data_IF_054504271398
#
_entry.id   IF_054504271398
#
_cell.length_a   1.000
_cell.length_b   1.000
_cell.length_c   1.000
_cell.angle_alpha   90.00
_cell.angle_beta   90.00
_cell.angle_gamma   90.00
#
_symmetry.space_group_name_H-M   'P 1'
#
loop_
_entity.id
_entity.type
_entity.pdbx_description
1 polymer ?
#
# COMPACT_ATOMS: atom_id res chain seq x y z
N UNK A 1 7.14 7.51 -8.20
CA UNK A 1 6.69 6.96 -6.37
C UNK A 1 8.18 6.91 -5.71
N UNK A 2 8.15 7.36 -4.39
CA UNK A 2 9.03 7.82 -3.68
C UNK A 2 9.99 6.21 -3.57
N UNK A 3 10.52 6.04 -3.63
CA UNK A 3 11.67 5.04 -3.53
C UNK A 3 13.12 5.15 -2.63
N UNK A 4 13.23 4.17 -1.39
CA UNK A 4 14.08 4.39 -0.97
C UNK A 4 14.67 2.77 -0.40
N UNK A 5 14.29 1.83 -0.67
CA UNK A 5 15.10 0.72 -0.98
C UNK A 5 14.19 -0.58 -1.41
N UNK A 6 15.22 -1.69 -2.37
CA UNK A 6 14.26 -2.57 -3.02
C UNK A 6 12.96 -3.35 -2.40
N UNK A 7 13.60 -4.30 -1.20
CA UNK A 7 12.69 -4.89 -0.16
C UNK A 7 11.42 -4.14 0.18
N UNK A 8 10.30 -4.14 -0.34
CA UNK A 8 8.97 -3.95 0.52
C UNK A 8 8.95 -1.95 0.29
N UNK A 9 8.93 -1.83 -0.58
CA UNK A 9 9.41 -0.16 -0.39
C UNK A 9 8.16 0.54 -0.31
N UNK A 10 6.85 -0.02 -0.21
CA UNK A 10 5.72 0.48 0.41
C UNK A 10 5.53 1.04 1.89
N UNK A 11 6.22 -0.18 2.49
CA UNK A 11 6.56 0.36 3.89
C UNK A 11 6.90 2.16 3.75
N UNK A 12 7.81 2.35 2.98
CA UNK A 12 8.33 3.90 3.05
C UNK A 12 7.46 4.71 2.40
N UNK A 13 6.84 4.56 1.40
CA UNK A 13 5.92 5.38 0.80
C UNK A 13 4.41 5.07 1.82
N UNK A 14 3.78 4.38 2.25
CA UNK A 14 2.42 4.60 2.94
C UNK A 14 2.96 5.38 4.61
N UNK A 15 4.09 4.88 5.38
CA UNK A 15 4.36 5.74 6.39
C UNK A 15 5.05 7.43 6.06
N UNK A 16 5.63 7.24 4.93
CA UNK A 16 5.83 8.87 4.63
C UNK A 16 4.45 9.38 3.78
N UNK A 17 3.40 9.11 3.24
CA UNK A 17 2.33 9.86 2.82
C UNK A 17 1.46 9.76 4.36
N UNK A 18 1.78 8.98 5.07
CA UNK A 18 0.99 9.19 6.52
C UNK A 18 1.17 10.47 7.36
N UNK A 19 2.91 10.40 7.41
CA UNK A 19 3.32 11.36 8.43
C UNK A 19 3.29 13.11 7.36
N UNK A 20 3.37 12.78 6.01
CA UNK A 20 3.16 13.94 5.14
C UNK A 20 1.53 14.49 5.15
N UNK A 21 0.89 13.54 5.70
CA UNK A 21 -0.93 13.97 5.88
C UNK A 21 -1.06 14.62 7.27
N UNK A 22 -0.39 13.88 8.39
CA UNK A 22 -0.67 14.61 9.50
C UNK A 22 -0.01 15.97 9.60
N UNK A 23 1.17 16.20 9.32
CA UNK A 23 1.85 17.36 9.26
C UNK A 23 1.51 18.18 8.37
N UNK A 24 0.95 18.11 7.57
CA UNK A 24 -0.05 19.05 6.73
C UNK A 24 -1.20 19.91 7.40
N UNK A 25 -2.11 18.88 7.55
CA UNK A 25 -2.95 19.08 9.06
C UNK A 25 -2.56 19.60 10.11
N UNK A 26 -1.74 19.22 10.81
CA UNK A 26 -0.97 20.04 12.10
C UNK A 26 -0.60 21.62 11.55
N UNK A 27 -0.06 21.85 10.33
CA UNK A 27 0.20 23.34 10.19
C UNK A 27 -0.85 23.94 9.90
N UNK A 28 -2.01 23.65 9.21
CA UNK A 28 -2.74 24.13 8.69
C UNK A 28 -3.88 24.94 10.26
N UNK A 29 -3.46 23.61 11.22
CA UNK A 29 -4.29 23.78 12.23
C UNK A 29 -3.49 24.42 13.32
N UNK A 30 -2.49 24.93 13.04
CA UNK A 30 -1.47 25.44 13.99
C UNK A 30 -1.56 27.36 14.17
N UNK A 31 -2.56 27.78 13.29
CA UNK A 31 -2.88 29.15 13.17
C UNK A 31 -1.59 29.45 12.03
N UNK A 32 -0.77 29.01 11.91
CA UNK A 32 0.42 29.72 11.45
C UNK A 32 -0.15 30.47 9.85
N UNK A 33 0.00 31.80 9.16
CA UNK A 33 -0.28 32.23 8.26
C UNK A 33 0.96 32.92 7.48
N UNK A 34 1.66 32.41 6.28
CA UNK A 34 0.84 30.94 5.53
C UNK A 34 1.42 29.68 6.52
N UNK A 35 0.28 28.45 6.33
CA UNK A 35 0.99 27.51 6.75
C UNK A 35 1.62 26.86 5.93
N UNK A 36 2.61 26.85 7.02
CA UNK A 36 4.82 26.30 5.93
C UNK A 36 5.24 26.34 7.31
N UNK A 37 6.59 24.71 6.88
CA UNK A 37 7.00 24.51 6.96
C UNK A 37 8.59 25.38 7.06
N UNK A 38 9.48 25.30 7.11
CA UNK A 38 10.68 25.87 7.17
C UNK A 38 11.75 24.70 7.09
N UNK A 39 12.40 24.80 5.75
CA UNK A 39 13.55 23.26 5.31
C UNK A 39 14.61 24.51 5.11
N UNK A 40 15.96 23.63 5.46
CA UNK A 40 16.97 24.44 4.49
C UNK A 40 16.94 24.94 3.03
N UNK A 41 16.03 23.92 2.64
CA UNK A 41 16.12 24.09 0.84
C UNK A 41 15.10 25.32 0.68
N UNK A 42 14.19 25.64 1.38
CA UNK A 42 13.35 26.67 1.37
C UNK A 42 11.96 26.54 2.32
N UNK A 43 10.79 27.17 2.22
CA UNK A 43 9.35 27.02 2.55
C UNK A 43 8.70 26.11 2.03
N UNK A 44 8.24 24.77 2.40
CA UNK A 44 6.98 24.51 2.06
C UNK A 44 6.00 24.33 2.68
N UNK A 45 4.93 24.55 1.71
CA UNK A 45 3.86 24.85 2.26
C UNK A 45 2.60 23.57 2.40
N UNK A 46 2.05 23.76 3.56
CA UNK A 46 0.55 22.29 3.82
C UNK A 46 0.57 21.68 2.36
N UNK A 47 -0.07 22.42 1.99
CA UNK A 47 -0.82 22.19 0.74
C UNK A 47 0.21 21.28 -0.61
N UNK A 48 1.45 21.40 -0.28
CA UNK A 48 2.09 20.70 -1.55
C UNK A 48 2.32 19.39 -0.68
N UNK A 49 2.77 19.79 0.84
CA UNK A 49 2.89 18.19 1.61
C UNK A 49 1.68 17.43 1.81
N UNK A 50 0.51 18.06 1.39
CA UNK A 50 -0.60 17.01 1.43
C UNK A 50 -1.11 16.66 0.16
N UNK A 51 -0.87 17.00 -1.28
CA UNK A 51 -0.50 16.91 -2.42
C UNK A 51 0.70 15.73 -2.79
N UNK A 52 1.45 15.80 -2.12
CA UNK A 52 2.66 14.80 -2.36
C UNK A 52 2.22 13.21 -1.22
N UNK A 53 1.39 13.64 -0.14
CA UNK A 53 0.54 12.15 0.32
C UNK A 53 -0.23 11.76 -0.17
N UNK A 54 -1.19 12.61 -1.18
CA UNK A 54 -1.76 12.32 -2.21
C UNK A 54 -1.70 11.01 -3.40
N UNK A 55 -0.73 11.94 -3.84
CA UNK A 55 -0.20 11.18 -4.90
C UNK A 55 0.59 10.02 -4.43
N UNK A 56 1.41 9.63 -3.44
CA UNK A 56 1.93 8.28 -3.02
C UNK A 56 0.57 7.47 -2.80
N UNK A 57 -0.53 8.28 -2.44
CA UNK A 57 -1.96 7.12 -2.15
C UNK A 57 -2.66 6.43 -3.44
N UNK A 58 -2.27 7.51 -4.41
CA UNK A 58 -2.96 7.42 -5.42
C UNK A 58 -2.50 6.44 -6.31
N UNK A 59 -0.70 6.11 -6.32
CA UNK A 59 0.00 5.40 -6.74
C UNK A 59 -0.39 3.95 -5.94
N UNK A 60 -0.54 3.84 -4.41
CA UNK A 60 -0.45 2.41 -4.69
C UNK A 60 -2.16 2.01 -4.63
N UNK A 61 -2.68 3.00 -4.85
CA UNK A 61 -4.55 2.57 -5.73
C UNK A 61 -4.69 2.18 -6.80
N UNK A 62 -3.11 2.52 -7.33
CA UNK A 62 -3.36 2.12 -9.36
C UNK A 62 -2.83 3.44 -9.98
N UNK A 63 -2.87 4.28 -9.66
CA UNK A 63 -2.03 5.89 -10.41
C UNK A 63 -0.81 5.51 -10.50
N UNK A 64 -0.18 4.41 -11.43
CA UNK A 64 0.97 3.99 -11.92
C UNK A 64 1.29 4.01 -13.37
N UNK A 65 2.23 3.32 -13.65
CA UNK A 65 2.40 2.95 -15.31
C UNK A 65 2.28 1.63 -15.43
N UNK A 66 1.79 0.26 -14.17
CA UNK A 66 1.32 -0.50 -14.47
C UNK A 66 -0.06 -0.67 -14.55
N UNK A 67 -0.63 0.68 -13.95
CA UNK A 67 -2.12 0.38 -13.59
C UNK A 67 -2.67 -0.86 -12.92
N UNK A 68 -1.86 -1.24 -11.74
CA UNK A 68 -2.00 -2.02 -10.90
C UNK A 68 -2.39 -1.54 -9.48
N UNK A 69 -3.33 -1.87 -8.86
CA UNK A 69 -3.43 -1.27 -7.29
C UNK A 69 -2.54 -2.39 -6.56
N UNK A 70 -1.78 -1.67 -5.82
CA UNK A 70 -0.45 -2.55 -4.73
C UNK A 70 -1.65 -2.86 -3.21
N UNK A 71 -3.08 -2.29 -3.52
CA UNK A 71 -4.05 -2.68 -2.20
C UNK A 71 -4.54 -3.82 -3.08
N UNK A 72 -4.62 -5.32 -2.05
CA UNK A 72 -4.69 -6.47 -2.82
C UNK A 72 -6.74 -6.69 -2.52
N UNK A 73 -7.53 -6.67 -3.86
CA UNK A 73 -8.87 -6.64 -3.46
C UNK A 73 -9.28 -5.37 -4.03
N UNK A 74 -8.34 -4.36 -4.49
CA UNK A 74 -8.84 -2.76 -4.49
C UNK A 74 -8.80 -2.75 -6.45
N UNK A 75 -9.88 -1.85 -7.16
CA UNK A 75 -9.85 -1.71 -8.56
C UNK A 75 -9.99 -2.81 -9.06
N UNK A 76 -9.35 -2.90 -10.66
CA UNK A 76 -9.60 -4.11 -11.80
C UNK A 76 -8.28 -5.22 -11.64
N UNK A 77 -7.58 -4.37 -11.69
CA UNK A 77 -6.08 -4.96 -11.63
C UNK A 77 -5.41 -5.00 -9.89
N UNK A 78 -5.00 -5.95 -9.39
CA UNK A 78 -4.35 -6.01 -8.48
C UNK A 78 -3.72 -7.60 -8.13
N UNK A 79 -2.49 -7.36 -7.64
CA UNK A 79 -1.40 -8.83 -7.04
C UNK A 79 -2.56 -10.32 -6.70
N UNK A 80 -2.55 -11.29 -7.42
CA UNK A 80 -3.12 -12.50 -6.97
C UNK A 80 -2.22 -13.45 -6.67
N UNK A 81 -1.33 -13.32 -6.49
CA UNK A 81 -0.35 -14.26 -5.93
C UNK A 81 0.89 -13.28 -4.68
N UNK A 82 0.14 -12.97 -4.14
CA UNK A 82 0.95 -12.29 -2.67
C UNK A 82 1.73 -13.04 -1.72
N UNK A 83 2.70 -13.01 -1.53
CA UNK A 83 3.64 -13.88 -0.23
C UNK A 83 2.95 -13.78 0.57
N UNK A 84 2.04 -14.57 1.25
CA UNK A 84 1.24 -14.78 2.16
C UNK A 84 0.36 -16.53 2.41
N UNK A 85 1.05 -16.97 3.75
CA UNK A 85 0.71 -18.34 4.07
C UNK A 85 -0.76 -19.23 3.49
N UNK A 86 -1.39 -18.25 4.37
CA UNK A 86 -3.08 -17.92 4.45
C UNK A 86 -3.69 -17.79 3.44
N UNK A 87 -3.22 -16.99 2.90
CA UNK A 87 -3.37 -16.69 0.89
C UNK A 87 -3.29 -18.15 -0.31
N UNK A 88 -1.77 -18.21 0.09
CA UNK A 88 -1.80 -19.24 -0.67
C UNK A 88 -2.36 -20.71 -0.82
N UNK A 89 -2.80 -21.01 0.36
CA UNK A 89 -2.91 -22.29 0.99
C UNK A 89 -4.68 -22.02 1.24
N UNK A 90 -5.32 -23.08 0.45
CA UNK A 90 -6.95 -23.61 0.82
C UNK A 90 -7.34 -23.62 2.21
N UNK A 91 -8.32 -22.88 2.11
CA UNK A 91 -8.61 -22.58 3.27
C UNK A 91 -9.24 -24.05 4.22
N UNK A 92 -9.38 -24.16 5.24
CA UNK A 92 -9.93 -24.86 6.45
C UNK A 92 -11.04 -25.61 6.12
N UNK A 93 -12.13 -24.76 5.15
CA UNK A 93 -13.45 -24.77 4.93
C UNK A 93 -13.61 -25.43 3.43
N UNK A 94 -12.68 -24.95 2.74
CA UNK A 94 -12.68 -25.65 1.61
C UNK A 94 -11.85 -26.91 1.28
N UNK A 95 -11.03 -27.42 2.20
CA UNK A 95 -10.21 -28.58 2.37
C UNK A 95 -9.63 -28.67 3.64
N UNK A 96 -10.34 -29.66 4.42
CA UNK A 96 -10.49 -29.90 5.75
C UNK A 96 -8.67 -30.53 6.11
N UNK A 97 -8.04 -31.01 5.42
CA UNK A 97 -6.96 -31.99 5.50
C UNK A 97 -6.09 -30.90 6.24
N UNK A 98 -5.44 -31.54 6.94
CA UNK A 98 -4.27 -30.90 7.77
C UNK A 98 -2.71 -31.12 6.33
N UNK A 99 -2.27 -29.65 6.17
CA UNK A 99 -1.38 -29.50 5.40
C UNK A 99 -0.10 -28.96 5.85
N UNK A 100 0.97 -30.37 6.08
CA UNK A 100 2.15 -30.00 6.98
C UNK A 100 2.98 -28.78 6.07
N UNK A 101 4.33 -28.53 6.63
CA UNK A 101 4.72 -27.99 5.81
C UNK A 101 5.38 -27.72 4.71
N UNK A 102 6.02 -29.21 4.57
CA UNK A 102 6.78 -29.48 3.34
C UNK A 102 5.48 -29.58 1.76
N UNK A 103 4.58 -29.98 2.11
CA UNK A 103 3.44 -30.22 1.78
C UNK A 103 2.51 -28.52 1.33
N UNK A 104 3.02 -27.77 1.79
CA UNK A 104 2.23 -26.18 2.21
C UNK A 104 3.32 -25.65 1.14
N UNK A 105 4.54 -26.07 0.92
CA UNK A 105 5.93 -25.42 0.09
C UNK A 105 5.78 -26.58 -1.75
N UNK A 106 5.61 -27.58 -1.28
CA UNK A 106 5.43 -27.80 -2.77
C UNK A 106 4.04 -27.71 -3.41
N UNK A 107 3.41 -28.08 -2.49
CA UNK A 107 1.88 -28.12 -3.73
C UNK A 107 1.22 -26.88 -3.40
N UNK A 108 1.49 -25.39 -2.29
CA UNK A 108 1.23 -24.24 -2.50
C UNK A 108 1.68 -23.02 -3.14
N UNK A 109 3.28 -22.96 -2.26
CA UNK A 109 4.15 -21.98 -2.56
C UNK A 109 4.87 -21.64 -4.19
N UNK A 110 4.75 -23.13 -4.61
CA UNK A 110 5.19 -22.81 -6.44
C UNK A 110 4.15 -22.78 -6.83
N UNK A 111 3.04 -23.08 -6.65
CA UNK A 111 2.05 -23.06 -7.72
C UNK A 111 1.75 -21.72 -8.34
N UNK A 112 1.49 -22.07 -9.75
CA UNK A 112 1.40 -20.86 -10.66
C UNK A 112 0.27 -19.73 -11.02
N UNK A 113 -0.88 -20.74 -10.15
CA UNK A 113 -2.14 -20.15 -10.23
C UNK A 113 -2.28 -18.91 -9.31
N UNK A 114 -3.71 -18.31 -9.45
CA UNK A 114 -4.05 -17.58 -8.17
C UNK A 114 -3.84 -17.69 -6.62
N UNK A 115 -3.93 -16.80 -5.78
CA UNK A 115 -4.04 -17.02 -4.59
C UNK A 115 -5.49 -17.70 -4.12
N UNK A 116 -6.10 -19.26 -3.92
CA UNK A 116 -7.33 -19.78 -3.15
C UNK A 116 -8.18 -18.29 -1.99
N UNK A 117 -7.12 -17.82 -1.36
CA UNK A 117 -7.55 -16.61 -0.63
C UNK A 117 -7.37 -15.62 -1.13
N UNK A 118 -8.01 -14.77 -0.98
CA UNK A 118 -7.46 -13.07 -0.94
C UNK A 118 -8.06 -12.21 -0.30
N UNK A 119 -6.74 -11.74 0.26
CA UNK A 119 -6.66 -11.02 1.66
C UNK A 119 -7.11 -9.25 1.49
N UNK A 120 -8.21 -9.13 1.08
CA UNK A 120 -8.95 -7.79 1.03
C UNK A 120 -7.99 -6.81 2.00
N UNK A 121 -7.80 -5.55 1.08
CA UNK A 121 -6.97 -4.67 2.21
C UNK A 121 -5.30 -4.95 2.35
N UNK A 122 -4.66 -6.36 2.02
CA UNK A 122 -3.48 -6.09 2.26
C UNK A 122 -2.68 -5.37 1.11
N UNK A 123 -1.70 -5.05 1.75
CA UNK A 123 -0.60 -3.76 0.51
C UNK A 123 0.62 -4.75 0.59
N UNK A 124 0.76 -5.16 -0.89
CA UNK A 124 2.28 -5.40 -1.09
C UNK A 124 3.20 -4.64 -1.23
N UNK A 125 4.53 -5.60 -0.92
CA UNK A 125 5.65 -4.66 -1.19
C UNK A 125 5.75 -3.91 -2.27
N UNK A 126 5.14 -3.86 -3.59
CA UNK A 126 5.34 -2.94 -4.52
C UNK A 126 6.14 -2.90 -5.54
N UNK A 127 6.60 -2.31 -6.37
CA UNK A 127 7.45 -2.68 -7.69
C UNK A 127 8.92 -1.86 -7.39
N UNK A 128 9.82 -2.72 -8.24
CA UNK A 128 10.96 -1.67 -7.97
C UNK A 128 10.92 -0.02 -8.43
N UNK A 129 12.21 0.30 -8.44
CA UNK A 129 12.80 1.47 -9.08
C UNK A 129 12.35 1.70 -10.44
N UNK A 130 12.23 0.79 -11.41
CA UNK A 130 11.68 1.13 -13.07
C UNK A 130 10.37 1.03 -12.58
N UNK A 131 9.66 1.12 -11.72
CA UNK A 131 7.81 0.77 -11.38
C UNK A 131 7.79 -0.83 -11.77
N UNK A 132 8.55 -2.21 -12.49
CA UNK A 132 8.41 -3.32 -12.78
C UNK A 132 7.77 -3.89 -11.38
N UNK A 133 6.79 -4.40 -11.60
CA UNK A 133 6.28 -5.05 -10.48
C UNK A 133 5.85 -6.90 -11.21
N UNK A 134 6.58 -7.92 -10.39
CA UNK A 134 6.03 -9.16 -10.79
C UNK A 134 5.31 -9.83 -9.47
N UNK A 135 4.17 -10.38 -9.97
CA UNK A 135 3.26 -10.97 -9.02
C UNK A 135 3.43 -12.63 -8.79
N UNK A 136 4.71 -12.62 -8.02
CA UNK A 136 5.25 -14.00 -7.60
C UNK A 136 5.13 -14.12 -6.73
N UNK A 137 4.73 -15.53 -6.21
CA UNK A 137 4.61 -15.59 -4.26
C UNK A 137 6.04 -15.66 -3.72
N UNK A 138 7.10 -16.25 -4.67
CA UNK A 138 8.52 -16.08 -4.72
C UNK A 138 9.33 -14.91 -4.81
N UNK A 139 8.57 -14.09 -5.14
CA UNK A 139 9.12 -12.73 -5.46
C UNK A 139 8.55 -11.72 -4.14
N UNK A 140 9.12 -12.06 -2.70
CA UNK A 140 8.58 -12.20 -1.55
C UNK A 140 8.84 -10.32 -1.48
N UNK A 141 10.11 -9.74 -1.93
CA UNK A 141 10.51 -8.54 -1.53
C UNK A 141 9.70 -7.83 -2.01
N UNK A 142 8.81 -8.13 -3.77
CA UNK A 142 7.85 -6.83 -3.64
C UNK A 142 6.43 -7.77 -3.81
N UNK A 143 5.84 -8.90 -3.46
CA UNK A 143 4.44 -9.48 -3.22
C UNK A 143 3.97 -9.96 -1.72
N UNK A 144 5.47 -9.56 -0.52
CA UNK A 144 5.00 -10.11 0.87
C UNK A 144 4.04 -8.37 1.02
N UNK A 145 3.22 -8.58 2.46
CA UNK A 145 1.95 -8.28 2.09
C UNK A 145 2.37 -8.24 4.25
N UNK A 146 2.76 -6.98 4.65
CA UNK A 146 2.75 -6.71 5.88
C UNK A 146 1.75 -5.91 6.66
N UNK A 147 1.76 -5.93 8.12
CA UNK A 147 0.88 -4.66 8.91
C UNK A 147 1.38 -3.35 8.80
N UNK A 148 2.54 -3.36 8.63
CA UNK A 148 3.38 -2.05 9.00
C UNK A 148 3.30 -1.36 7.50
N UNK A 149 2.41 -2.09 5.84
CA UNK A 149 2.54 -1.47 4.94
C UNK A 149 1.08 -0.71 5.23
N UNK A 150 0.43 -2.00 5.41
CA UNK A 150 -1.36 -1.26 5.74
C UNK A 150 -2.01 -0.28 6.83
N UNK A 151 -0.99 -0.56 7.87
CA UNK A 151 -1.72 0.66 9.12
C UNK A 151 -1.44 1.91 8.99
N UNK A 152 -0.36 2.49 8.28
CA UNK A 152 -1.03 3.85 7.86
C UNK A 152 -1.74 4.63 6.62
N UNK A 153 -2.06 3.82 6.21
CA UNK A 153 -3.03 3.87 5.12
C UNK A 153 -4.43 4.02 5.62
N UNK A 154 -4.63 3.37 6.71
CA UNK A 154 -6.06 3.27 6.82
C UNK A 154 -6.64 4.47 7.78
N UNK A 155 -5.69 5.69 8.18
CA UNK A 155 -5.82 7.27 8.53
C UNK A 155 -5.68 8.00 7.61
N UNK A 156 -4.90 8.03 6.71
CA UNK A 156 -5.01 8.51 5.33
C UNK A 156 -5.94 8.04 4.20
N UNK A 157 -6.77 6.80 4.27
CA UNK A 157 -7.82 6.97 3.48
C UNK A 157 -9.23 7.37 4.18
N UNK A 158 -9.50 7.60 5.56
CA UNK A 158 -9.97 7.97 6.24
C UNK A 158 -10.32 9.92 6.53
N UNK A 159 -9.15 10.03 6.12
CA UNK A 159 -8.80 11.60 6.13
C UNK A 159 -9.40 11.82 4.63
N UNK A 160 -8.75 11.41 3.46
CA UNK A 160 -8.94 11.69 2.20
C UNK A 160 -10.77 10.97 1.78
N UNK A 161 -11.43 10.77 2.43
CA UNK A 161 -12.72 10.66 2.51
C UNK A 161 -13.27 11.12 3.40
N UNK A 162 -12.94 11.94 4.27
CA UNK A 162 -13.39 12.85 4.75
C UNK A 162 -13.57 14.27 4.18
N UNK A 163 -12.38 14.34 3.20
CA UNK A 163 -12.20 15.66 2.41
C UNK A 163 -13.32 15.78 1.56
N UNK A 164 -13.72 14.09 0.33
CA UNK A 164 -14.55 14.84 -0.39
C UNK A 164 -15.61 14.64 -0.14
N UNK A 165 -16.27 14.16 0.70
CA UNK A 165 -17.31 14.11 1.89
C UNK A 165 -17.86 15.74 1.73
N UNK A 166 -16.85 16.11 2.48
CA UNK A 166 -17.23 18.12 2.97
C UNK A 166 -17.23 18.86 0.85
N UNK A 167 -16.18 18.69 0.11
CA UNK A 167 -16.21 19.09 -1.35
C UNK A 167 -17.68 18.76 -1.78
N UNK A 168 -18.56 17.46 -1.55
CA UNK A 168 -19.78 16.98 -2.35
C UNK A 168 -20.80 18.18 -1.67
N UNK A 169 -20.98 18.38 -0.25
CA UNK A 169 -21.96 19.24 0.50
C UNK A 169 -21.92 20.82 0.27
N UNK A 170 -20.51 21.40 -0.37
CA UNK A 170 -20.40 23.02 -0.70
C UNK A 170 -20.66 22.96 -2.38
#
# INVERSE_FOLDING_TARGET
MLFVRQWNNMQYVTNAAFLLTVYSRYLTSAGQEPPVLQCPDGPVHADKLRSLARAQTDYVLGANPAGVSYLVGYGTRFPRRMHHRGASIVSHRGDGRFIGCMQGYGNWFLRRGANPNVVVGAIVGGPDHLDRFRDRRDNYMQTEACTYNTAPMVGIFAHLHGETAITKKS
#
